data_IF_614211142390
#
_entry.id   IF_614211142390
#
_cell.length_a   1.000
_cell.length_b   1.000
_cell.length_c   1.000
_cell.angle_alpha   90.00
_cell.angle_beta   90.00
_cell.angle_gamma   90.00
#
_symmetry.space_group_name_H-M   'P 1'
#
loop_
_entity.id
_entity.type
_entity.pdbx_description
1 polymer ?
#
# COMPACT_ATOMS: atom_id res chain seq x y z
N UNK A 1 -34.83 2.96 49.57
CA UNK A 1 -33.75 3.50 49.57
C UNK A 1 -32.13 2.58 50.43
N UNK A 2 -32.08 1.59 49.63
CA UNK A 2 -31.20 1.00 50.59
C UNK A 2 -29.63 0.86 49.79
N UNK A 3 -28.49 2.07 50.53
CA UNK A 3 -27.53 2.02 50.06
C UNK A 3 -26.44 0.45 50.12
N UNK A 4 -26.47 0.21 49.41
CA UNK A 4 -25.87 -1.16 49.56
C UNK A 4 -23.94 -0.86 49.74
N UNK A 5 -23.39 -0.74 50.95
CA UNK A 5 -22.13 -0.82 51.49
C UNK A 5 -21.03 -1.69 50.63
N UNK A 6 -20.59 -1.52 50.06
CA UNK A 6 -19.68 -2.11 49.25
C UNK A 6 -18.43 -2.45 50.63
N UNK A 7 -18.52 -4.03 50.79
CA UNK A 7 -17.01 -4.25 52.00
C UNK A 7 -15.64 -4.60 50.99
N UNK A 8 -15.10 -3.59 51.38
CA UNK A 8 -13.69 -3.72 50.80
C UNK A 8 -12.63 -5.13 51.29
N UNK A 9 -13.34 -5.80 52.09
CA UNK A 9 -12.78 -6.75 52.48
C UNK A 9 -12.93 -8.77 52.01
N UNK A 10 -13.49 -8.41 51.02
CA UNK A 10 -13.98 -9.32 50.35
C UNK A 10 -12.71 -10.03 49.09
N UNK A 11 -11.68 -10.91 49.39
CA UNK A 11 -11.13 -11.38 48.91
C UNK A 11 -10.93 -11.90 47.30
N UNK A 12 -10.59 -11.32 46.74
CA UNK A 12 -10.61 -11.23 45.01
C UNK A 12 -10.47 -12.65 44.76
N UNK A 13 -11.25 -14.03 44.15
CA UNK A 13 -10.21 -15.15 43.94
C UNK A 13 -8.75 -14.61 42.86
N UNK A 14 -7.90 -15.38 43.32
CA UNK A 14 -7.09 -15.77 42.34
C UNK A 14 -7.20 -15.31 40.75
N UNK A 15 -7.31 -14.59 40.03
CA UNK A 15 -7.34 -14.59 38.57
C UNK A 15 -6.22 -15.05 38.41
N UNK A 16 -7.31 -16.17 37.11
CA UNK A 16 -6.31 -17.76 36.98
C UNK A 16 -6.00 -16.85 35.81
N UNK A 17 -4.68 -16.34 36.16
CA UNK A 17 -3.81 -16.26 34.84
C UNK A 17 -3.59 -17.69 33.84
N UNK A 18 -4.27 -17.44 32.58
CA UNK A 18 -4.57 -18.50 31.69
C UNK A 18 -3.02 -17.80 30.89
N UNK A 19 -1.70 -18.25 31.16
CA UNK A 19 -0.59 -17.99 30.44
C UNK A 19 -1.25 -17.80 28.53
N UNK A 20 -0.76 -16.89 28.17
CA UNK A 20 -1.23 -16.27 26.85
C UNK A 20 -0.69 -17.58 25.84
N UNK A 21 -1.98 -18.31 24.97
CA UNK A 21 -1.76 -19.32 24.72
C UNK A 21 -0.63 -18.83 23.60
N UNK A 22 0.18 -19.93 22.81
CA UNK A 22 1.41 -19.20 22.10
C UNK A 22 1.14 -18.49 20.98
N UNK A 23 1.42 -17.32 20.96
CA UNK A 23 1.60 -16.40 20.27
C UNK A 23 1.63 -16.82 18.79
N UNK A 24 0.62 -17.26 18.01
CA UNK A 24 0.38 -17.35 16.87
C UNK A 24 0.62 -15.74 16.30
N UNK A 25 1.40 -15.74 15.24
CA UNK A 25 1.29 -14.34 14.60
C UNK A 25 0.15 -13.81 13.96
N UNK A 26 0.03 -13.20 15.19
CA UNK A 26 -1.61 -12.81 14.78
C UNK A 26 -2.01 -12.15 13.21
N UNK A 27 -0.81 -11.71 12.57
CA UNK A 27 -0.93 -11.30 11.19
C UNK A 27 -0.08 -12.07 10.35
N UNK A 28 -0.11 -12.30 9.29
CA UNK A 28 0.44 -13.03 8.29
C UNK A 28 0.87 -12.49 7.06
N UNK A 29 1.93 -11.92 6.61
CA UNK A 29 2.25 -10.92 5.01
C UNK A 29 2.94 -11.95 4.23
N UNK A 30 2.28 -12.28 3.22
CA UNK A 30 2.72 -13.07 2.21
C UNK A 30 2.66 -12.36 0.66
N UNK A 31 4.16 -12.34 -0.01
CA UNK A 31 3.95 -11.39 -1.12
C UNK A 31 4.28 -12.90 -2.20
N UNK A 32 3.98 -12.58 -3.28
CA UNK A 32 4.15 -13.36 -4.68
C UNK A 32 4.04 -12.08 -5.97
N UNK A 33 5.03 -12.81 -6.91
CA UNK A 33 5.10 -11.79 -8.14
C UNK A 33 3.57 -12.23 -8.98
N UNK A 34 2.97 -11.27 -9.08
CA UNK A 34 2.14 -11.56 -10.08
C UNK A 34 1.95 -11.17 -11.60
N UNK A 35 2.81 -10.82 -11.61
CA UNK A 35 3.37 -10.75 -13.43
C UNK A 35 5.24 -9.74 -13.29
N UNK A 36 5.53 -9.63 -14.35
CA UNK A 36 7.01 -8.87 -14.52
C UNK A 36 6.73 -7.64 -13.87
N UNK A 37 5.86 -6.94 -13.80
CA UNK A 37 5.61 -5.40 -13.58
C UNK A 37 4.62 -5.66 -12.06
N UNK A 38 4.05 -6.34 -11.61
CA UNK A 38 3.33 -6.23 -10.52
C UNK A 38 3.42 -7.78 -9.33
N UNK A 39 3.71 -7.13 -7.76
CA UNK A 39 3.56 -7.62 -7.18
C UNK A 39 2.00 -7.55 -6.68
N UNK A 40 1.62 -8.96 -5.59
CA UNK A 40 0.77 -8.62 -4.76
C UNK A 40 0.69 -9.03 -3.17
N UNK A 41 0.52 -8.47 -2.39
CA UNK A 41 0.32 -8.55 -0.81
C UNK A 41 -0.38 -8.97 -0.40
N UNK A 42 -0.46 -10.48 -0.17
CA UNK A 42 -1.57 -11.56 0.57
C UNK A 42 -1.37 -10.77 2.35
N UNK A 43 -2.83 -10.41 2.73
CA UNK A 43 -2.41 -10.03 3.82
C UNK A 43 -3.82 -11.19 4.51
N UNK A 44 -3.35 -11.87 5.90
CA UNK A 44 -4.26 -12.46 6.51
C UNK A 44 -4.34 -12.02 8.09
N UNK A 45 -5.10 -12.98 9.31
CA UNK A 45 -5.25 -12.59 10.03
C UNK A 45 -5.80 -11.09 10.78
N UNK A 46 -4.81 -10.20 11.95
CA UNK A 46 -5.75 -8.98 12.56
C UNK A 46 -4.52 -7.94 12.17
N UNK A 47 -5.39 -6.96 11.53
CA UNK A 47 -4.73 -5.79 11.51
C UNK A 47 -4.85 -4.76 12.60
N UNK A 48 -4.42 -4.35 13.52
CA UNK A 48 -4.77 -3.94 14.57
C UNK A 48 -3.55 -2.96 15.24
N UNK A 49 -3.08 -2.22 16.40
CA UNK A 49 -2.14 -1.51 17.34
C UNK A 49 -1.18 -2.76 17.44
N UNK A 50 -0.88 -3.74 17.29
CA UNK A 50 -0.05 -5.23 17.73
C UNK A 50 0.45 -5.24 16.27
N UNK A 51 -0.09 -5.26 15.33
CA UNK A 51 0.63 -5.96 13.97
C UNK A 51 0.62 -4.75 12.95
N UNK A 52 0.32 -3.84 12.81
CA UNK A 52 0.30 -2.74 11.74
C UNK A 52 1.56 -1.99 11.44
N UNK A 53 2.84 -1.93 12.61
CA UNK A 53 4.11 -1.83 12.41
C UNK A 53 4.68 -2.58 11.23
N UNK A 54 4.45 -4.43 11.77
CA UNK A 54 4.91 -4.88 11.17
C UNK A 54 4.15 -4.92 9.49
N UNK A 55 3.55 -4.83 9.51
CA UNK A 55 2.35 -4.58 8.32
C UNK A 55 3.34 -3.52 7.06
N UNK A 56 3.05 -2.20 8.23
CA UNK A 56 3.61 -0.88 7.51
C UNK A 56 5.10 -1.26 6.57
N UNK A 57 5.89 -2.22 7.40
CA UNK A 57 7.22 -2.11 7.27
C UNK A 57 7.12 -3.09 6.30
N UNK A 58 7.00 -3.80 6.04
CA UNK A 58 6.05 -4.64 4.63
C UNK A 58 5.66 -4.10 3.48
N UNK A 59 4.62 -3.21 3.81
CA UNK A 59 4.11 -2.54 2.10
C UNK A 59 4.94 -1.53 1.73
N UNK A 60 5.54 -0.82 2.95
CA UNK A 60 6.95 0.48 2.36
C UNK A 60 7.87 -0.60 1.77
N UNK A 61 8.41 -1.52 2.53
CA UNK A 61 9.51 -2.68 1.73
C UNK A 61 9.13 -2.99 -0.34
N UNK A 62 8.10 -3.34 -0.31
CA UNK A 62 7.23 -3.72 -1.28
C UNK A 62 6.96 -2.72 -2.73
N UNK A 63 6.53 -1.49 -1.95
CA UNK A 63 6.39 -0.28 -2.84
C UNK A 63 7.57 0.19 -3.43
N UNK A 64 8.60 -0.56 -2.75
CA UNK A 64 10.05 0.19 -3.65
C UNK A 64 10.47 -0.95 -4.55
N UNK A 65 10.11 -2.02 -4.68
CA UNK A 65 10.15 -3.35 -5.55
C UNK A 65 9.14 -3.91 -6.31
N UNK A 66 7.99 -3.29 -6.01
CA UNK A 66 6.97 -3.95 -7.16
C UNK A 66 6.87 -3.29 -8.22
N UNK A 67 7.46 -2.38 -8.77
CA UNK A 67 7.36 -1.87 -10.17
C UNK A 67 6.58 -0.90 -9.68
N UNK A 68 5.52 -1.15 -11.20
CA UNK A 68 4.00 -0.07 -11.36
C UNK A 68 2.67 -0.16 -10.42
N UNK A 69 2.76 -1.72 -9.76
CA UNK A 69 1.46 -1.56 -9.17
C UNK A 69 1.92 -2.79 -8.14
N UNK A 70 1.17 -2.60 -6.98
CA UNK A 70 1.23 -3.08 -5.66
C UNK A 70 -0.24 -3.57 -5.26
N UNK A 71 -0.38 -5.10 -5.76
CA UNK A 71 -1.86 -5.44 -5.23
C UNK A 71 -1.89 -6.02 -3.74
N UNK A 72 -2.30 -5.22 -2.59
CA UNK A 72 -2.68 -5.46 -1.48
C UNK A 72 -4.29 -6.63 -1.29
N UNK A 73 -3.82 -7.34 -0.75
CA UNK A 73 -5.06 -8.47 -0.99
C UNK A 73 -5.30 -8.88 0.62
N UNK A 74 -6.65 -8.04 1.42
CA UNK A 74 -7.05 -8.44 2.50
C UNK A 74 -8.26 -9.10 2.95
N UNK A 75 -8.36 -10.23 1.66
CA UNK A 75 -9.36 -10.91 1.83
C UNK A 75 -9.14 -11.87 2.90
N UNK A 76 -7.62 -12.47 3.43
CA UNK A 76 -7.48 -13.31 4.48
C UNK A 76 -7.96 -12.45 5.78
N UNK A 77 -7.75 -10.69 6.00
CA UNK A 77 -8.30 -10.29 7.25
C UNK A 77 -9.43 -10.39 7.74
N UNK A 78 -9.72 -10.97 9.03
CA UNK A 78 -10.47 -11.39 9.77
C UNK A 78 -10.60 -9.93 10.89
N UNK A 79 -9.84 -9.31 11.38
CA UNK A 79 -10.08 -7.59 11.94
C UNK A 79 -9.38 -6.50 11.34
N UNK A 80 -9.77 -5.47 11.23
CA UNK A 80 -9.23 -4.41 10.78
C UNK A 80 -9.24 -2.99 11.25
N UNK A 81 -8.47 -3.22 12.47
CA UNK A 81 -8.72 -1.75 13.40
C UNK A 81 -7.98 0.11 13.00
N UNK A 82 -8.37 0.43 13.56
CA UNK A 82 -7.88 2.04 13.17
C UNK A 82 -6.14 2.21 12.99
N UNK A 83 -5.43 1.37 13.65
CA UNK A 83 -3.99 1.36 13.45
C UNK A 83 -3.43 0.71 11.85
N UNK A 84 -4.42 -0.05 11.53
CA UNK A 84 -4.30 -0.65 10.41
C UNK A 84 -5.25 0.59 9.15
N UNK A 85 -5.93 0.96 9.27
CA UNK A 85 -6.59 2.28 8.31
C UNK A 85 -5.59 2.84 8.24
N UNK A 86 -4.80 3.40 9.19
CA UNK A 86 -3.75 4.20 9.33
C UNK A 86 -2.62 4.04 8.17
N UNK A 87 -1.85 2.70 8.55
CA UNK A 87 -1.03 2.19 8.24
C UNK A 87 -1.23 1.94 6.27
N UNK A 88 -2.57 1.51 5.92
CA UNK A 88 -3.50 1.47 4.31
C UNK A 88 -3.35 2.84 3.91
N UNK A 89 -3.43 4.20 4.88
CA UNK A 89 -3.60 5.48 4.06
C UNK A 89 -2.02 5.98 3.49
N UNK A 90 -1.15 5.64 4.73
CA UNK A 90 0.19 5.70 4.61
C UNK A 90 0.70 5.08 3.31
N UNK A 91 0.78 3.79 3.29
CA UNK A 91 1.48 3.03 2.10
C UNK A 91 0.78 3.72 0.89
N UNK A 92 -0.54 4.00 0.72
CA UNK A 92 -1.02 5.00 -0.75
C UNK A 92 -0.13 5.80 -0.84
N UNK A 93 -0.19 6.67 0.45
CA UNK A 93 0.58 7.76 0.03
C UNK A 93 1.72 7.66 -0.63
N UNK A 94 2.40 6.70 0.41
CA UNK A 94 3.97 6.84 -0.04
C UNK A 94 3.86 5.93 -1.72
N UNK A 95 2.99 5.06 -1.85
CA UNK A 95 2.67 4.59 -3.14
C UNK A 95 2.81 5.60 -4.35
N UNK A 96 1.79 6.03 -3.75
CA UNK A 96 1.35 7.51 -4.72
C UNK A 96 2.73 8.19 -5.45
N UNK A 97 3.18 8.79 -4.27
CA UNK A 97 4.68 9.52 -4.32
C UNK A 97 5.78 8.77 -4.97
N UNK A 98 5.67 7.16 -4.85
CA UNK A 98 6.36 6.54 -5.66
C UNK A 98 6.24 6.31 -7.50
N UNK A 99 4.95 6.89 -7.85
CA UNK A 99 4.47 6.23 -8.71
C UNK A 99 3.84 5.34 -8.99
N UNK A 100 3.66 4.34 -8.08
CA UNK A 100 3.27 2.97 -7.63
C UNK A 100 1.65 2.73 -7.53
N UNK A 101 1.07 2.20 -8.21
CA UNK A 101 -0.55 2.59 -7.64
C UNK A 101 -0.50 1.08 -7.11
N UNK A 102 -1.06 1.38 -6.04
CA UNK A 102 -1.68 0.12 -4.71
C UNK A 102 -3.33 -0.08 -4.76
N UNK A 103 -3.43 -0.98 -5.77
CA UNK A 103 -5.31 -1.53 -5.75
C UNK A 103 -5.39 -2.49 -4.20
N UNK A 104 -6.04 -2.14 -3.81
CA UNK A 104 -6.54 -2.84 -2.63
C UNK A 104 -7.97 -4.14 -2.62
N UNK A 105 -7.66 -5.59 -2.29
CA UNK A 105 -8.54 -6.16 -2.81
C UNK A 105 -9.35 -6.50 -1.62
N UNK A 106 -10.46 -6.38 -1.25
CA UNK A 106 -11.33 -6.82 0.00
C UNK A 106 -12.50 -7.12 -0.52
N UNK A 107 -13.18 -8.06 0.16
CA UNK A 107 -14.75 -8.80 0.19
C UNK A 107 -15.26 -8.91 1.52
N UNK A 108 -15.18 -8.48 2.33
CA UNK A 108 -15.44 -9.21 3.76
C UNK A 108 -15.68 -8.08 4.59
N UNK A 109 -16.91 -8.26 5.04
CA UNK A 109 -17.22 -6.63 5.86
C UNK A 109 -16.16 -6.55 7.16
N UNK A 110 -15.27 -7.38 7.56
CA UNK A 110 -14.62 -6.92 8.38
C UNK A 110 -13.25 -5.90 7.82
N UNK A 111 -13.00 -5.41 6.33
CA UNK A 111 -12.71 -4.87 5.98
C UNK A 111 -13.16 -3.98 5.25
N UNK A 112 -14.42 -4.30 4.49
CA UNK A 112 -15.30 -3.04 3.59
C UNK A 112 -15.98 -2.42 4.38
N UNK A 113 -16.06 -2.31 5.96
CA UNK A 113 -16.97 -1.96 7.04
C UNK A 113 -16.31 -0.22 7.43
N UNK A 114 -15.06 -0.79 7.99
CA UNK A 114 -13.83 0.26 8.33
C UNK A 114 -13.07 1.17 7.54
N UNK A 115 -13.20 0.27 6.62
CA UNK A 115 -12.90 1.43 5.25
C UNK A 115 -14.08 2.46 4.76
N UNK A 116 -15.36 1.93 4.86
CA UNK A 116 -16.15 2.79 3.83
C UNK A 116 -16.55 3.94 5.45
N UNK A 117 -16.78 3.61 6.30
CA UNK A 117 -16.93 4.30 8.02
C UNK A 117 -15.61 5.59 7.27
N UNK A 118 -14.53 5.67 7.27
CA UNK A 118 -13.65 6.36 7.04
C UNK A 118 -13.04 7.18 5.80
N UNK A 119 -14.23 6.92 5.08
CA UNK A 119 -14.27 7.37 3.57
C UNK A 119 -12.81 7.01 3.08
N UNK A 120 -11.96 5.57 3.36
CA UNK A 120 -11.20 5.90 2.86
C UNK A 120 -10.92 4.99 1.41
N UNK A 121 -12.18 3.85 1.34
CA UNK A 121 -12.78 3.67 -0.18
C UNK A 121 -12.93 4.46 -1.45
N UNK A 122 -13.27 5.80 -0.96
CA UNK A 122 -13.08 6.70 -1.68
C UNK A 122 -11.55 7.27 -2.53
N UNK A 123 -10.53 7.14 -1.42
CA UNK A 123 -9.24 7.38 -1.86
C UNK A 123 -7.96 6.22 -2.11
N UNK A 124 -8.53 4.30 -1.71
CA UNK A 124 -8.15 3.38 -2.51
C UNK A 124 -8.82 2.95 -3.64
N UNK A 125 -8.30 2.44 -4.31
CA UNK A 125 -8.90 1.76 -5.67
C UNK A 125 -9.02 -0.15 -5.23
N UNK A 126 -10.25 0.18 -4.51
CA UNK A 126 -10.80 -1.03 -4.19
C UNK A 126 -11.26 -2.33 -4.76
N UNK A 127 -11.35 -3.00 -4.76
CA UNK A 127 -11.45 -4.10 -5.94
C UNK A 127 -12.17 -5.42 -4.79
N UNK A 128 -12.97 -6.31 -5.54
CA UNK A 128 -13.60 -6.97 -4.71
C UNK A 128 -12.65 -8.93 -5.06
N UNK A 129 -11.86 -8.46 -6.01
CA UNK A 129 -11.08 -9.77 -6.48
C UNK A 129 -9.59 -9.46 -6.80
N UNK A 130 -8.84 -10.30 -6.93
CA UNK A 130 -7.56 -10.24 -7.34
C UNK A 130 -7.82 -10.16 -9.31
N UNK A 131 -8.91 -10.35 -9.41
CA UNK A 131 -8.90 -10.91 -11.14
C UNK A 131 -9.53 -9.32 -11.52
N UNK A 132 -10.32 -8.92 -11.06
CA UNK A 132 -10.61 -7.59 -11.15
C UNK A 132 -9.96 -6.36 -11.49
N UNK A 133 -8.83 -6.45 -10.42
CA UNK A 133 -7.50 -5.28 -11.11
C UNK A 133 -6.68 -5.74 -12.26
N UNK A 134 -7.32 -4.50 -12.90
CA UNK A 134 -6.54 -3.82 -14.14
C UNK A 134 -4.92 -3.63 -14.17
N UNK A 135 -4.33 -4.35 -14.05
CA UNK A 135 -2.63 -3.79 -14.07
C UNK A 135 -2.47 -2.95 -15.38
N UNK A 136 -1.25 -2.66 -15.11
CA UNK A 136 -0.80 -1.21 -15.79
C UNK A 136 0.13 -2.21 -17.05
N UNK A 137 -0.92 -2.42 -18.35
CA UNK A 137 -0.27 -2.83 -19.40
C UNK A 137 1.39 -1.99 -19.87
N UNK A 138 2.36 -2.61 -20.35
CA UNK A 138 3.50 -1.69 -20.80
C UNK A 138 3.43 -0.98 -21.42
N UNK A 139 2.67 -0.53 -22.23
CA UNK A 139 2.06 0.95 -23.01
C UNK A 139 2.84 2.02 -22.15
N UNK A 140 4.30 2.11 -21.65
CA UNK A 140 5.36 3.20 -21.98
C UNK A 140 6.74 2.61 -21.67
N UNK A 141 7.20 1.99 -22.23
CA UNK A 141 9.08 2.11 -22.01
C UNK A 141 9.27 3.88 -21.96
N UNK A 142 10.45 3.96 -21.22
CA UNK A 142 10.71 5.66 -20.68
C UNK A 142 10.63 5.94 -22.06
N UNK A 143 9.93 6.79 -21.92
CA UNK A 143 10.08 8.44 -23.46
C UNK A 143 11.40 8.83 -22.83
N UNK A 144 12.47 7.88 -23.66
CA UNK A 144 14.09 8.35 -24.26
C UNK A 144 13.39 9.90 -24.67
N UNK A 145 13.81 10.91 -23.74
CA UNK A 145 13.65 12.57 -24.04
C UNK A 145 14.79 12.37 -25.26
N UNK A 146 13.94 12.34 -26.46
CA UNK A 146 15.37 12.39 -27.40
C UNK A 146 15.95 13.64 -27.36
N UNK A 147 17.50 13.56 -27.81
CA UNK A 147 18.14 15.24 -27.38
C UNK A 147 17.92 16.17 -28.07
N UNK A 148 17.32 17.17 -27.99
CA UNK A 148 16.74 18.31 -28.53
C UNK A 148 18.00 19.01 -28.46
N UNK A 149 18.96 18.69 -29.84
CA UNK A 149 20.32 19.21 -30.50
C UNK A 149 20.72 18.47 -31.91
N UNK A 150 20.56 19.29 -32.62
CA UNK A 150 21.57 19.18 -33.71
C UNK A 150 20.82 20.50 -34.29
N UNK A 151 20.36 22.11 -33.67
CA UNK A 151 20.77 22.72 -34.90
C UNK A 151 21.98 22.82 -35.91
N UNK A 152 21.64 22.43 -36.94
CA UNK A 152 22.39 22.85 -38.05
C UNK A 152 23.76 24.17 -37.74
N UNK A 153 24.41 24.22 -37.99
CA UNK A 153 25.35 25.45 -38.55
C UNK A 153 24.90 25.77 -39.63
N UNK A 154 24.60 27.31 -39.74
CA UNK A 154 24.37 27.87 -40.54
C UNK A 154 26.21 28.35 -41.78
N UNK A 155 25.79 28.09 -42.67
CA UNK A 155 26.53 28.35 -43.95
C UNK A 155 27.07 29.61 -43.90
N UNK A 156 28.88 29.97 -43.95
CA UNK A 156 28.86 31.23 -43.83
C UNK A 156 28.70 31.48 -45.41
N UNK A 157 28.85 33.07 -45.76
CA UNK A 157 28.95 33.58 -46.81
C UNK A 157 29.86 33.77 -47.55
N UNK A 158 29.88 33.06 -48.69
CA UNK A 158 31.01 32.95 -49.25
C UNK A 158 31.69 34.29 -50.14
N UNK A 159 32.51 35.21 -50.17
CA UNK A 159 33.27 36.16 -50.10
C UNK A 159 33.19 36.07 -51.81
N UNK A 160 32.95 36.72 -52.64
CA UNK A 160 33.00 36.92 -54.05
C UNK A 160 33.86 37.87 -54.01
N UNK A 161 35.33 37.39 -54.07
CA UNK A 161 36.47 38.26 -54.95
C UNK A 161 36.83 38.17 -56.15
N UNK A 162 36.11 39.03 -57.49
CA UNK A 162 36.86 39.24 -57.94
C UNK A 162 36.40 39.91 -59.24
N UNK A 163 37.17 40.84 -60.10
CA UNK A 163 37.75 41.48 -60.81
C UNK A 163 37.85 43.03 -60.69
N UNK A 164 38.91 43.75 -60.95
CA UNK A 164 39.60 43.58 -62.00
C UNK A 164 39.27 44.13 -63.22
N UNK A 165 39.92 45.35 -63.40
CA UNK A 165 40.44 46.31 -64.50
C UNK A 165 40.22 47.88 -63.61
#
# INVERSE_FOLDING_TARGET
MIVATHDPRRPQPPELVHPPPPAQPLLTVVSRRLSPRALVCEVSGEVDSNSAQHLREHLVGLIRVSGPDLVVDLDGVRLLAAAGLGVLAEAAALAAAAGVRMPVVASTRQVLLPLALTELDLVLDVHRNVTDVRLRSSQHGPRRRAPSERRRPARPPVSSLSNAS
#
